data_IF_454493068759
#
_entry.id   IF_454493068759
#
_cell.length_a   1.000
_cell.length_b   1.000
_cell.length_c   1.000
_cell.angle_alpha   90.00
_cell.angle_beta   90.00
_cell.angle_gamma   90.00
#
_symmetry.space_group_name_H-M   'P 1'
#
loop_
_entity.id
_entity.type
_entity.pdbx_description
1 polymer ?
#
# COMPACT_ATOMS: atom_id res chain seq x y z
N UNK A 1 6.33 -39.74 77.21
CA UNK A 1 6.08 -38.53 78.28
C UNK A 1 5.97 -37.01 77.79
N UNK A 2 4.24 -36.77 78.17
CA UNK A 2 4.05 -35.11 77.60
C UNK A 2 4.28 -34.59 78.39
N UNK A 3 4.58 -32.98 78.68
CA UNK A 3 3.58 -32.24 78.29
C UNK A 3 4.23 -30.84 77.21
N UNK A 4 3.41 -30.30 76.06
CA UNK A 4 2.45 -29.05 76.26
C UNK A 4 2.70 -27.73 76.89
N UNK A 5 2.25 -26.49 75.39
CA UNK A 5 1.69 -25.77 75.65
C UNK A 5 0.53 -25.18 74.59
N UNK A 6 -0.29 -25.22 74.54
CA UNK A 6 -1.97 -24.62 74.77
C UNK A 6 -2.11 -23.52 73.66
N UNK A 7 -2.91 -23.88 72.25
CA UNK A 7 -5.01 -23.34 72.74
C UNK A 7 -4.84 -21.66 72.81
N UNK A 8 -5.37 -21.11 71.32
CA UNK A 8 -7.08 -21.70 71.33
C UNK A 8 -6.84 -21.00 69.47
N UNK A 9 -8.06 -20.92 68.77
CA UNK A 9 -9.37 -21.22 68.87
C UNK A 9 -10.50 -20.45 68.38
N UNK A 10 -10.85 -20.12 67.79
CA UNK A 10 -12.39 -19.96 67.49
C UNK A 10 -12.79 -19.11 66.28
N UNK A 11 -13.34 -19.57 64.75
CA UNK A 11 -14.85 -20.19 65.11
C UNK A 11 -15.96 -19.10 64.72
N UNK A 12 -16.11 -18.93 62.77
CA UNK A 12 -17.28 -19.25 62.77
C UNK A 12 -18.25 -18.51 62.86
N UNK A 13 -19.04 -18.06 61.65
CA UNK A 13 -20.46 -18.27 61.31
C UNK A 13 -21.08 -17.13 60.44
N UNK A 14 -21.54 -18.38 59.38
CA UNK A 14 -22.43 -17.49 58.06
C UNK A 14 -23.63 -16.86 58.58
N UNK A 15 -24.67 -16.18 58.22
CA UNK A 15 -26.16 -16.42 57.52
C UNK A 15 -26.50 -15.41 57.23
N UNK A 16 -27.47 -15.40 55.85
CA UNK A 16 -28.48 -15.45 55.22
C UNK A 16 -29.46 -14.36 56.07
N UNK A 17 -30.07 -13.26 55.20
CA UNK A 17 -31.73 -13.41 55.38
C UNK A 17 -32.28 -12.45 54.28
N UNK A 18 -33.07 -12.44 53.73
CA UNK A 18 -33.63 -12.14 52.41
C UNK A 18 -34.91 -11.02 52.93
N UNK A 19 -35.34 -10.57 51.94
CA UNK A 19 -36.84 -9.46 51.63
C UNK A 19 -36.88 -8.30 51.53
N UNK A 20 -38.12 -7.25 51.17
CA UNK A 20 -37.99 -7.47 49.88
C UNK A 20 -39.39 -6.44 49.23
N UNK A 21 -39.03 -6.31 47.90
CA UNK A 21 -40.23 -5.12 47.39
C UNK A 21 -40.62 -3.91 47.57
N UNK A 22 -40.36 -2.95 46.52
CA UNK A 22 -41.23 -2.16 45.70
C UNK A 22 -41.05 -1.70 44.27
N UNK A 23 -41.96 -1.62 43.89
CA UNK A 23 -41.87 -1.14 42.45
C UNK A 23 -42.24 0.23 42.04
N UNK A 24 -41.57 0.53 40.82
CA UNK A 24 -42.49 1.76 40.48
C UNK A 24 -41.65 1.58 38.67
N UNK A 25 -42.98 1.17 37.69
CA UNK A 25 -42.76 1.75 36.42
C UNK A 25 -41.95 2.90 35.73
N UNK A 26 -43.03 2.28 34.74
CA UNK A 26 -41.56 3.32 33.40
C UNK A 26 -41.82 4.61 32.86
N UNK A 27 -40.93 5.53 32.57
CA UNK A 27 -41.29 6.80 32.04
C UNK A 27 -41.01 6.51 30.33
N UNK A 28 -42.13 6.43 29.28
CA UNK A 28 -41.65 6.25 28.03
C UNK A 28 -42.26 7.73 27.98
N UNK A 29 -41.72 8.39 26.81
CA UNK A 29 -42.53 9.41 25.94
C UNK A 29 -41.54 10.42 24.86
N UNK A 30 -41.70 10.59 24.02
CA UNK A 30 -42.57 10.24 22.69
C UNK A 30 -41.73 10.10 21.16
N UNK A 31 -42.24 9.31 20.31
CA UNK A 31 -42.27 9.32 19.00
C UNK A 31 -42.28 10.59 18.48
N UNK A 32 -41.58 11.53 17.54
CA UNK A 32 -41.63 12.40 16.27
C UNK A 32 -42.16 11.62 15.54
N UNK A 33 -42.87 11.49 14.92
CA UNK A 33 -43.72 11.31 13.81
C UNK A 33 -43.14 12.40 13.04
N UNK A 34 -42.68 12.61 12.01
CA UNK A 34 -42.81 13.41 10.31
C UNK A 34 -43.14 12.68 9.40
N UNK A 35 -44.69 12.23 9.02
CA UNK A 35 -44.94 12.03 8.29
C UNK A 35 -44.95 12.82 6.96
N UNK A 36 -43.85 12.99 6.00
CA UNK A 36 -44.19 13.48 4.71
C UNK A 36 -44.41 12.33 3.42
N UNK A 37 -45.41 12.47 2.95
CA UNK A 37 -46.21 11.59 1.67
C UNK A 37 -45.40 11.81 0.58
N UNK A 38 -45.46 10.65 -0.19
CA UNK A 38 -45.24 10.77 -1.51
C UNK A 38 -45.83 11.23 -2.23
N UNK A 39 -44.97 12.26 -3.44
CA UNK A 39 -45.83 12.84 -4.63
C UNK A 39 -45.08 12.41 -5.88
N UNK A 40 -44.87 11.98 -6.37
CA UNK A 40 -44.73 11.98 -8.16
C UNK A 40 -45.64 11.58 -8.53
N UNK A 41 -46.01 12.58 -9.46
CA UNK A 41 -45.55 11.85 -10.73
C UNK A 41 -45.28 12.70 -12.34
N UNK A 42 -44.63 12.16 -13.45
CA UNK A 42 -45.33 13.08 -14.66
C UNK A 42 -44.17 13.39 -15.34
N UNK A 43 -43.66 13.49 -15.92
CA UNK A 43 -42.97 14.00 -17.59
C UNK A 43 -44.26 13.81 -18.76
N UNK A 44 -44.26 13.75 -20.11
CA UNK A 44 -43.51 15.16 -20.57
C UNK A 44 -44.24 15.75 -21.08
N UNK A 45 -44.07 16.67 -22.15
CA UNK A 45 -43.59 16.63 -23.60
C UNK A 45 -42.56 17.12 -24.25
N UNK A 46 -42.22 16.51 -25.38
CA UNK A 46 -41.31 17.13 -26.68
C UNK A 46 -41.67 18.00 -27.01
N UNK A 47 -41.03 19.34 -27.83
CA UNK A 47 -41.40 20.43 -29.01
C UNK A 47 -39.81 20.04 -29.97
N UNK A 48 -40.19 20.07 -30.57
CA UNK A 48 -39.63 20.07 -32.31
C UNK A 48 -38.15 20.81 -32.81
N UNK A 49 -37.43 20.46 -33.27
CA UNK A 49 -36.73 21.29 -34.77
C UNK A 49 -37.03 22.41 -35.09
N UNK A 50 -36.73 23.40 -35.69
CA UNK A 50 -36.22 23.14 -37.09
C UNK A 50 -34.50 22.76 -37.58
N UNK A 51 -34.06 21.71 -38.35
CA UNK A 51 -33.32 21.77 -39.52
C UNK A 51 -32.83 23.01 -40.26
N UNK A 52 -31.40 22.86 -40.20
CA UNK A 52 -31.35 23.12 -41.72
C UNK A 52 -30.25 22.46 -41.97
N UNK A 53 -30.50 22.16 -43.31
CA UNK A 53 -29.68 20.67 -44.48
C UNK A 53 -29.67 21.63 -45.33
N UNK A 54 -28.25 20.73 -46.10
CA UNK A 54 -27.79 20.76 -47.34
C UNK A 54 -26.32 21.24 -47.28
N UNK A 55 -25.11 20.32 -47.70
CA UNK A 55 -25.38 19.59 -48.93
C UNK A 55 -24.51 18.51 -49.39
N UNK A 56 -24.45 17.11 -49.34
CA UNK A 56 -23.95 16.24 -50.48
C UNK A 56 -22.58 16.30 -51.32
N UNK A 57 -21.51 15.42 -50.62
CA UNK A 57 -20.54 15.09 -51.42
C UNK A 57 -19.69 15.38 -52.75
N UNK A 58 -18.96 14.81 -53.78
CA UNK A 58 -18.41 13.54 -53.06
C UNK A 58 -16.39 13.70 -53.76
N UNK A 59 -15.45 13.31 -53.24
CA UNK A 59 -14.48 12.31 -54.09
C UNK A 59 -13.43 11.96 -53.40
N UNK A 60 -13.63 10.40 -54.42
CA UNK A 60 -12.01 9.99 -54.27
C UNK A 60 -10.71 9.83 -54.56
N UNK A 61 -10.02 9.41 -54.33
CA UNK A 61 -8.80 9.17 -55.67
C UNK A 61 -7.30 9.67 -55.53
N UNK A 62 -6.12 9.48 -56.17
CA UNK A 62 -5.67 8.44 -55.45
C UNK A 62 -3.90 8.82 -55.24
N UNK A 63 -3.53 7.23 -54.81
CA UNK A 63 -2.22 7.35 -54.37
C UNK A 63 -1.47 8.07 -55.69
N UNK A 64 -0.28 8.33 -55.56
CA UNK A 64 1.38 7.27 -56.50
C UNK A 64 2.40 6.75 -55.71
N UNK A 65 2.65 5.73 -56.06
CA UNK A 65 3.50 5.02 -55.86
C UNK A 65 5.00 4.83 -56.90
N UNK A 66 6.27 4.23 -56.61
CA UNK A 66 7.14 4.06 -57.35
C UNK A 66 8.23 5.22 -57.74
N UNK A 67 9.61 5.33 -58.36
CA UNK A 67 10.66 3.78 -57.54
C UNK A 67 11.47 3.71 -56.94
N UNK A 68 11.75 2.28 -56.85
CA UNK A 68 13.26 2.05 -56.16
C UNK A 68 14.20 2.00 -57.33
N UNK A 69 15.68 2.47 -56.52
CA UNK A 69 16.79 2.60 -57.51
C UNK A 69 17.85 1.81 -56.49
N UNK A 70 18.43 0.83 -57.34
CA UNK A 70 19.60 0.03 -57.30
C UNK A 70 20.63 0.70 -57.61
N UNK A 71 22.08 1.07 -56.38
CA UNK A 71 23.13 1.09 -56.50
C UNK A 71 24.15 0.03 -55.62
N UNK A 72 25.00 -0.61 -56.34
CA UNK A 72 26.17 -1.63 -55.71
C UNK A 72 26.99 -0.59 -55.28
N UNK A 73 27.64 -1.44 -54.25
CA UNK A 73 29.23 -1.81 -53.79
C UNK A 73 30.24 -0.62 -54.08
N UNK A 74 31.10 -0.51 -52.65
CA UNK A 74 32.40 -0.16 -52.81
C UNK A 74 32.74 -0.50 -51.09
N UNK A 75 33.79 -1.78 -51.51
CA UNK A 75 34.60 -2.17 -49.87
C UNK A 75 35.63 -1.11 -49.76
N UNK A 76 35.60 -1.23 -48.24
CA UNK A 76 36.73 -0.59 -47.39
C UNK A 76 37.13 -1.75 -46.02
N UNK A 77 37.98 -2.35 -46.52
CA UNK A 77 38.64 -3.28 -45.84
C UNK A 77 39.61 -3.09 -44.65
N UNK A 78 38.70 -2.79 -42.97
CA UNK A 78 39.81 -2.83 -41.83
C UNK A 78 39.94 -4.03 -41.70
N UNK A 79 41.56 -4.13 -41.15
CA UNK A 79 42.02 -5.50 -40.57
C UNK A 79 41.27 -6.26 -39.09
N UNK A 80 40.69 -7.23 -39.39
CA UNK A 80 40.22 -7.92 -38.09
C UNK A 80 41.76 -7.85 -37.37
N UNK A 81 41.37 -8.25 -35.72
CA UNK A 81 42.20 -8.27 -34.61
C UNK A 81 41.52 -9.93 -34.30
N UNK A 82 42.05 -10.88 -35.18
CA UNK A 82 41.74 -12.38 -34.80
C UNK A 82 41.81 -13.09 -33.55
N UNK A 83 42.60 -11.97 -32.56
CA UNK A 83 42.49 -12.82 -30.77
C UNK A 83 41.12 -12.55 -30.40
N UNK A 84 40.18 -12.09 -30.69
CA UNK A 84 38.89 -12.59 -29.67
C UNK A 84 37.58 -13.42 -30.08
N UNK A 85 38.16 -13.99 -31.28
CA UNK A 85 36.94 -15.01 -32.06
C UNK A 85 37.16 -16.40 -31.23
N UNK A 86 37.91 -16.72 -30.58
CA UNK A 86 37.96 -18.00 -29.45
C UNK A 86 37.43 -18.17 -28.33
N UNK A 87 36.16 -17.52 -28.26
CA UNK A 87 35.02 -17.49 -27.35
C UNK A 87 35.14 -18.29 -25.54
N UNK A 88 36.10 -17.67 -25.27
CA UNK A 88 36.50 -18.30 -23.63
C UNK A 88 37.50 -17.28 -22.80
N UNK A 89 36.60 -15.98 -23.17
CA UNK A 89 36.99 -14.96 -21.47
C UNK A 89 35.74 -14.60 -21.39
N UNK A 90 35.86 -14.87 -19.70
CA UNK A 90 34.90 -14.19 -18.47
C UNK A 90 34.21 -13.26 -19.26
N UNK A 91 32.71 -12.98 -19.14
CA UNK A 91 32.24 -12.01 -19.65
C UNK A 91 32.04 -10.77 -18.22
N UNK A 92 32.85 -9.87 -18.32
CA UNK A 92 32.50 -9.22 -17.05
C UNK A 92 31.12 -8.56 -17.18
N UNK A 93 30.31 -9.06 -16.14
CA UNK A 93 29.22 -8.45 -16.20
C UNK A 93 28.87 -7.00 -16.63
N UNK A 94 28.15 -6.22 -17.38
CA UNK A 94 27.37 -4.98 -17.43
C UNK A 94 27.57 -4.35 -16.05
N UNK A 95 28.07 -3.05 -15.13
CA UNK A 95 27.67 -2.98 -14.60
C UNK A 95 26.09 -2.86 -14.17
N UNK A 96 25.60 -2.23 -15.22
CA UNK A 96 24.15 -1.68 -14.74
C UNK A 96 23.12 -3.43 -14.64
N UNK A 97 23.72 -4.28 -15.15
CA UNK A 97 23.58 -5.72 -15.17
C UNK A 97 23.79 -6.39 -13.43
N UNK A 98 24.92 -6.28 -12.87
CA UNK A 98 25.36 -6.09 -11.69
C UNK A 98 24.06 -5.36 -10.37
N UNK A 99 23.71 -4.22 -11.10
CA UNK A 99 23.35 -2.90 -10.21
C UNK A 99 21.72 -3.46 -9.80
N UNK A 100 21.43 -3.98 -11.12
CA UNK A 100 19.87 -5.10 -10.74
C UNK A 100 20.05 -6.01 -10.28
N UNK A 101 20.65 -6.88 -10.16
CA UNK A 101 21.05 -8.24 -9.57
C UNK A 101 21.16 -7.87 -8.09
N UNK A 102 21.86 -7.17 -7.55
CA UNK A 102 21.66 -6.92 -6.42
C UNK A 102 20.00 -5.79 -6.06
N UNK A 103 19.94 -5.03 -6.10
CA UNK A 103 18.12 -4.52 -6.08
C UNK A 103 17.06 -5.60 -6.27
N UNK A 104 17.24 -6.33 -7.30
CA UNK A 104 16.17 -7.79 -7.50
C UNK A 104 16.34 -8.65 -6.24
N UNK A 105 17.42 -8.63 -5.55
CA UNK A 105 17.86 -9.80 -4.33
C UNK A 105 17.12 -9.45 -3.49
N UNK A 106 16.72 -10.47 -2.31
CA UNK A 106 16.05 -10.74 -1.37
C UNK A 106 16.27 -10.06 -0.10
N UNK A 107 15.49 -9.08 0.96
CA UNK A 107 15.13 -8.58 1.79
C UNK A 107 16.30 -9.63 2.31
N UNK A 108 17.58 -9.41 2.76
CA UNK A 108 18.70 -9.69 4.02
C UNK A 108 18.71 -9.21 5.33
N UNK A 109 17.91 -8.06 5.61
CA UNK A 109 17.96 -7.62 6.89
C UNK A 109 17.32 -8.44 7.60
N UNK A 110 17.59 -8.86 9.30
CA UNK A 110 16.77 -9.35 10.14
C UNK A 110 16.51 -8.70 10.78
N UNK A 111 14.70 -8.70 11.33
CA UNK A 111 14.38 -8.06 12.31
C UNK A 111 14.70 -7.91 13.91
N UNK A 112 14.23 -7.33 14.75
CA UNK A 112 14.60 -7.65 16.15
C UNK A 112 14.09 -8.52 16.63
N UNK A 113 14.85 -9.52 17.46
CA UNK A 113 13.95 -11.20 18.43
C UNK A 113 12.65 -10.57 18.87
N UNK A 114 12.02 -12.01 17.97
CA UNK A 114 10.56 -11.82 18.28
C UNK A 114 9.28 -11.10 17.24
N UNK A 115 10.18 -9.99 16.55
CA UNK A 115 9.42 -9.43 15.05
C UNK A 115 9.73 -9.81 13.94
N UNK A 116 8.44 -9.59 13.33
CA UNK A 116 8.52 -10.19 12.00
C UNK A 116 8.40 -8.45 10.96
N UNK A 117 9.08 -8.68 9.32
CA UNK A 117 8.79 -8.10 9.27
C UNK A 117 7.86 -7.64 7.81
N UNK A 118 6.78 -6.31 7.63
CA UNK A 118 5.82 -6.42 7.05
C UNK A 118 6.72 -5.58 5.90
N UNK A 119 6.09 -5.10 4.27
CA UNK A 119 6.09 -4.21 3.58
C UNK A 119 5.03 -3.74 2.28
N UNK A 120 4.56 -2.51 2.63
CA UNK A 120 3.55 -1.73 1.83
C UNK A 120 3.98 -0.86 0.89
N UNK A 121 3.42 -0.90 -0.23
CA UNK A 121 3.42 0.35 -1.00
C UNK A 121 1.85 1.09 -1.66
N UNK A 122 1.88 2.13 -1.06
CA UNK A 122 0.31 2.31 -0.87
C UNK A 122 0.86 4.09 -1.57
N UNK A 123 1.03 4.29 -2.43
CA UNK A 123 1.34 5.48 -2.28
C UNK A 123 2.69 6.81 -1.86
N UNK A 124 2.48 8.15 -1.73
CA UNK A 124 3.26 8.61 -1.00
C UNK A 124 3.47 7.88 0.64
N UNK A 125 4.62 7.43 0.60
CA UNK A 125 5.23 6.58 1.92
C UNK A 125 4.61 7.28 3.44
N UNK A 126 5.04 8.81 3.54
CA UNK A 126 4.66 9.53 4.60
C UNK A 126 3.67 9.67 5.22
N UNK A 127 2.16 8.99 4.30
CA UNK A 127 0.80 8.88 4.79
C UNK A 127 0.52 7.55 5.56
N UNK A 128 1.41 6.15 4.67
CA UNK A 128 1.34 5.43 4.62
C UNK A 128 2.32 4.81 6.23
N UNK A 129 3.33 5.74 6.60
CA UNK A 129 4.05 4.99 7.57
C UNK A 129 3.08 5.90 8.97
N UNK A 130 2.64 6.91 8.57
CA UNK A 130 1.50 7.37 9.74
C UNK A 130 0.69 6.57 10.12
N UNK A 131 -0.20 6.12 9.35
CA UNK A 131 -0.91 4.89 9.39
C UNK A 131 -0.41 3.51 9.95
N UNK A 132 0.72 3.12 9.71
CA UNK A 132 1.21 1.75 10.06
C UNK A 132 1.88 2.58 12.12
N UNK A 133 2.39 3.47 12.10
CA UNK A 133 2.86 3.93 13.27
C UNK A 133 2.05 3.99 14.63
N UNK A 134 0.69 4.30 14.25
CA UNK A 134 -0.31 4.13 15.12
C UNK A 134 -0.68 2.96 15.30
N UNK A 135 -0.80 1.69 15.00
CA UNK A 135 -0.87 0.22 14.89
C UNK A 135 -0.31 -0.25 16.16
N UNK A 136 -0.85 -0.27 17.61
CA UNK A 136 -0.28 -1.35 18.45
C UNK A 136 0.24 -2.56 17.38
N UNK A 137 1.22 -3.08 18.66
CA UNK A 137 2.17 -4.65 18.53
C UNK A 137 3.53 -3.47 17.35
N UNK A 138 3.02 -2.65 15.82
CA UNK A 138 3.81 -2.06 15.35
C UNK A 138 5.43 -1.50 16.75
N UNK A 139 6.41 -2.03 16.17
CA UNK A 139 7.40 -1.14 16.98
C UNK A 139 8.27 -0.77 16.24
N UNK A 140 8.34 -0.67 15.04
CA UNK A 140 9.14 -0.04 14.26
C UNK A 140 8.15 0.62 13.01
N UNK A 141 8.68 1.57 12.35
CA UNK A 141 8.74 1.46 11.27
C UNK A 141 9.42 2.51 10.31
N UNK A 142 9.60 2.88 9.06
CA UNK A 142 10.96 2.94 8.06
C UNK A 142 9.87 3.03 6.64
N UNK A 143 10.94 4.35 6.22
CA UNK A 143 10.37 4.37 4.46
C UNK A 143 11.70 4.32 3.46
N UNK A 144 11.31 3.69 2.34
CA UNK A 144 12.19 3.07 1.97
C UNK A 144 11.74 2.97 0.27
N UNK A 145 12.82 3.06 -0.65
CA UNK A 145 12.29 1.99 -2.07
C UNK A 145 12.75 0.61 -2.29
N UNK A 146 11.54 0.31 -3.01
CA UNK A 146 12.51 -1.27 -3.20
C UNK A 146 11.46 -1.95 -4.90
N UNK A 147 12.01 -3.26 -4.87
CA UNK A 147 10.85 -3.80 -6.34
C UNK A 147 11.99 -3.22 -7.19
N UNK A 148 13.04 -2.01 -7.23
CA UNK A 148 13.42 -1.19 -8.65
C UNK A 148 14.39 -2.20 -8.92
N UNK A 149 15.37 -1.63 -9.89
CA UNK A 149 16.51 -1.98 -10.63
C UNK A 149 17.32 -1.30 -10.81
N UNK A 150 17.89 -0.37 -9.62
CA UNK A 150 18.77 0.60 -9.50
C UNK A 150 19.63 0.09 -7.95
N UNK A 151 20.71 -0.22 -7.78
CA UNK A 151 21.76 -0.40 -6.67
C UNK A 151 21.64 1.08 -5.81
N UNK A 152 21.36 1.00 -4.22
CA UNK A 152 21.56 2.52 -3.49
C UNK A 152 20.87 3.50 -4.20
N UNK A 153 19.30 3.77 -4.92
CA UNK A 153 18.80 4.81 -5.03
C UNK A 153 18.85 5.72 -4.08
N UNK A 154 18.78 7.19 -5.14
CA UNK A 154 18.22 8.15 -3.97
C UNK A 154 17.17 8.20 -4.22
N UNK A 155 16.27 9.49 -4.13
CA UNK A 155 14.71 9.80 -3.93
C UNK A 155 14.90 10.75 -5.14
N UNK A 156 16.18 11.37 -6.05
CA UNK A 156 15.77 12.19 -6.87
C UNK A 156 15.91 11.30 -8.43
N UNK A 157 16.74 10.02 -8.08
CA UNK A 157 16.88 8.81 -8.65
C UNK A 157 15.22 8.30 -8.80
N UNK A 158 14.54 7.93 -8.09
CA UNK A 158 12.87 7.53 -7.95
C UNK A 158 12.03 8.52 -8.62
N UNK A 159 12.44 9.74 -8.07
CA UNK A 159 11.32 10.79 -8.77
C UNK A 159 11.67 10.62 -10.70
N UNK A 160 12.69 10.12 -11.01
CA UNK A 160 12.68 10.18 -12.27
C UNK A 160 11.88 9.16 -13.28
N UNK A 161 11.46 8.54 -12.09
CA UNK A 161 10.05 6.85 -12.56
C UNK A 161 11.22 6.78 -13.73
N UNK A 162 12.41 6.09 -13.88
CA UNK A 162 13.30 5.10 -14.34
C UNK A 162 13.82 4.03 -13.40
N UNK A 163 13.84 3.72 -12.28
CA UNK A 163 14.67 2.93 -11.68
C UNK A 163 13.45 1.83 -11.50
N UNK A 164 11.83 1.94 -11.72
CA UNK A 164 11.27 1.32 -11.20
C UNK A 164 11.35 1.09 -9.84
N UNK A 165 11.61 1.50 -9.04
CA UNK A 165 11.67 1.25 -7.21
C UNK A 165 9.87 1.78 -6.65
N UNK A 166 9.15 0.87 -6.21
CA UNK A 166 8.13 1.62 -5.30
C UNK A 166 8.47 2.26 -4.38
N UNK A 167 8.09 3.71 -4.03
CA UNK A 167 7.84 4.24 -2.47
C UNK A 167 7.32 2.83 -1.80
N UNK A 168 8.01 2.57 -0.74
CA UNK A 168 7.27 1.79 0.68
C UNK A 168 7.09 1.95 2.00
N UNK A 169 6.84 1.23 2.59
CA UNK A 169 7.28 1.25 4.15
C UNK A 169 7.56 -0.31 4.90
N UNK A 170 8.40 -0.35 5.29
CA UNK A 170 8.81 -1.70 5.93
C UNK A 170 8.81 -1.48 7.17
N UNK A 171 8.20 -2.88 7.85
CA UNK A 171 7.30 -2.25 9.02
C UNK A 171 8.17 -3.39 10.33
N UNK A 172 8.07 -3.16 11.43
CA UNK A 172 8.62 -4.28 12.43
C UNK A 172 7.51 -4.59 13.13
N UNK A 173 6.95 -5.45 13.38
CA UNK A 173 5.78 -5.64 14.38
C UNK A 173 5.95 -7.04 14.73
N UNK A 174 5.41 -7.25 16.58
CA UNK A 174 5.36 -8.29 17.36
C UNK A 174 4.23 -9.41 16.72
N UNK A 175 4.30 -10.35 15.87
CA UNK A 175 2.66 -11.55 15.80
C UNK A 175 2.35 -11.54 17.36
N UNK A 176 2.46 -11.63 18.33
CA UNK A 176 1.78 -12.23 19.22
C UNK A 176 0.69 -10.44 20.11
N UNK A 177 1.02 -9.21 19.28
CA UNK A 177 0.43 -8.26 19.89
C UNK A 177 -0.32 -7.88 18.39
N UNK A 178 -0.18 -7.86 17.91
CA UNK A 178 -0.33 -7.37 16.11
C UNK A 178 -0.06 -8.53 14.98
N UNK A 179 -1.46 -8.79 14.73
CA UNK A 179 -1.78 -9.34 13.48
C UNK A 179 -1.54 -9.22 11.88
N UNK A 180 -0.91 -10.11 10.85
CA UNK A 180 -0.66 -9.64 9.34
C UNK A 180 -1.89 -9.37 9.26
N UNK A 181 -2.83 -9.72 9.32
CA UNK A 181 -4.24 -9.20 8.94
C UNK A 181 -4.55 -7.78 9.39
N UNK A 182 -4.41 -7.62 10.50
CA UNK A 182 -4.45 -6.13 10.88
C UNK A 182 -4.18 -5.01 10.28
N UNK A 183 -2.33 -5.50 10.13
CA UNK A 183 -1.78 -4.66 8.78
C UNK A 183 -2.34 -4.29 7.49
N UNK A 184 -2.70 -5.63 6.94
CA UNK A 184 -3.58 -5.64 5.63
C UNK A 184 -4.71 -4.59 5.91
N UNK A 185 -5.65 -4.82 7.06
CA UNK A 185 -6.56 -4.15 7.11
C UNK A 185 -6.33 -2.19 7.03
N UNK A 186 -5.16 -1.72 8.19
CA UNK A 186 -5.08 -0.44 7.63
C UNK A 186 -4.13 -0.26 6.47
N UNK A 187 -3.75 -1.18 5.78
CA UNK A 187 -3.08 -0.69 4.35
C UNK A 187 -4.35 -0.39 3.36
N UNK A 188 -4.98 -1.26 3.52
CA UNK A 188 -6.64 -1.32 2.64
C UNK A 188 -7.34 -0.11 3.18
N UNK A 189 -7.41 0.55 4.37
CA UNK A 189 -8.10 1.89 4.14
C UNK A 189 -7.18 3.23 4.44
N UNK A 190 -6.26 2.85 4.19
CA UNK A 190 -5.07 4.24 3.87
C UNK A 190 -5.25 4.52 2.08
N UNK A 191 -5.42 3.58 1.45
CA UNK A 191 -5.16 3.82 -0.04
C UNK A 191 -6.44 3.60 -1.17
N UNK A 192 -6.59 3.66 -1.90
CA UNK A 192 -7.00 3.62 -3.26
C UNK A 192 -6.11 2.27 -3.81
N UNK A 193 -7.00 0.95 -3.84
CA UNK A 193 -5.92 0.21 -4.35
C UNK A 193 -6.49 -0.54 -5.73
N UNK A 194 -7.12 0.49 -6.65
CA UNK A 194 -7.81 0.28 -7.67
C UNK A 194 -7.15 1.58 -8.57
N UNK A 195 -6.20 2.23 -8.68
CA UNK A 195 -5.41 3.42 -9.52
C UNK A 195 -4.30 2.78 -9.91
N UNK A 196 -4.25 2.57 -10.58
CA UNK A 196 -2.73 1.88 -11.35
C UNK A 196 -1.57 3.01 -11.60
N UNK A 197 -0.23 2.86 -11.15
CA UNK A 197 0.76 3.77 -10.25
C UNK A 197 0.57 5.45 -10.49
N UNK A 198 -0.40 5.50 -9.29
CA UNK A 198 -1.03 6.16 -9.25
C UNK A 198 -1.70 6.52 -7.70
N UNK A 199 -1.56 7.14 -6.64
CA UNK A 199 -2.50 7.80 -5.67
C UNK A 199 -2.57 8.91 -5.62
N UNK A 200 -3.99 9.43 -5.41
CA UNK A 200 -4.33 10.56 -5.53
C UNK A 200 -3.51 11.24 -6.69
N UNK A 201 -3.15 12.84 -6.52
CA UNK A 201 -2.64 13.23 -6.83
C UNK A 201 -0.84 13.10 -7.65
N UNK A 202 -0.81 11.91 -6.70
CA UNK A 202 0.74 11.78 -6.31
C UNK A 202 1.11 10.37 -8.15
N UNK A 203 1.66 10.86 -9.04
CA UNK A 203 1.30 10.21 -10.56
C UNK A 203 2.80 9.01 -10.48
N UNK A 204 2.75 8.09 -11.38
CA UNK A 204 3.97 7.53 -11.50
C UNK A 204 4.02 5.84 -10.42
N UNK A 205 5.05 5.33 -11.64
CA UNK A 205 5.70 3.73 -11.05
C UNK A 205 5.64 3.60 -9.10
N UNK A 206 6.05 4.81 -8.80
CA UNK A 206 7.09 4.44 -7.63
C UNK A 206 5.65 4.78 -6.87
N UNK A 207 4.40 5.30 -7.02
CA UNK A 207 3.45 5.13 -6.28
C UNK A 207 2.61 4.15 -6.47
N UNK A 208 2.61 2.97 -6.92
CA UNK A 208 1.84 1.74 -7.25
C UNK A 208 1.22 1.06 -5.56
N UNK A 209 0.28 0.39 -5.80
CA UNK A 209 -0.32 0.13 -5.19
C UNK A 209 0.37 -1.45 -4.40
N UNK A 210 1.42 -2.39 -3.79
CA UNK A 210 1.91 -3.42 -3.22
C UNK A 210 2.57 -3.71 -1.86
N UNK A 211 1.65 -5.19 -2.10
CA UNK A 211 1.90 -5.79 -0.47
C UNK A 211 3.16 -6.81 -1.18
N UNK A 212 4.32 -6.57 -0.36
CA UNK A 212 5.69 -7.75 -0.81
C UNK A 212 5.72 -8.06 0.88
N UNK A 213 5.93 -9.99 0.69
CA UNK A 213 5.91 -10.59 1.60
C UNK A 213 6.95 -11.30 2.01
N UNK A 214 6.96 -11.67 2.86
CA UNK A 214 8.61 -12.01 3.28
C UNK A 214 8.40 -13.66 3.49
N UNK A 215 7.00 -14.03 4.21
CA UNK A 215 6.59 -15.52 4.21
C UNK A 215 5.55 -15.90 3.46
N UNK A 216 5.55 -17.37 3.37
CA UNK A 216 4.48 -17.71 2.35
C UNK A 216 2.85 -17.02 3.04
N UNK A 217 2.96 -17.69 4.25
CA UNK A 217 2.00 -17.21 5.41
C UNK A 217 1.40 -15.79 4.78
N UNK A 218 2.41 -14.85 4.99
CA UNK A 218 1.81 -13.75 4.33
C UNK A 218 1.17 -13.83 3.21
N UNK A 219 2.13 -14.24 2.11
CA UNK A 219 1.21 -14.18 0.85
C UNK A 219 -0.15 -14.76 0.52
N UNK A 220 -0.49 -15.76 1.06
CA UNK A 220 -2.00 -16.65 1.39
C UNK A 220 -2.58 -15.09 1.79
N UNK A 221 -2.00 -14.94 3.04
CA UNK A 221 -3.19 -13.76 4.34
C UNK A 221 -3.30 -12.70 3.08
N UNK A 222 -2.48 -12.09 2.35
CA UNK A 222 -2.59 -10.65 1.40
C UNK A 222 -3.43 -11.43 0.15
N UNK A 223 -3.64 -12.49 -0.61
CA UNK A 223 -4.41 -12.70 -1.68
C UNK A 223 -5.71 -12.75 -1.20
N UNK A 224 -5.76 -14.05 0.08
CA UNK A 224 -7.18 -13.66 0.82
C UNK A 224 -7.69 -12.50 1.07
N UNK A 225 -6.96 -11.41 1.84
CA UNK A 225 -7.34 -10.27 2.29
C UNK A 225 -7.57 -9.32 0.45
N UNK A 226 -7.07 -9.79 -0.44
CA UNK A 226 -7.02 -8.92 -1.90
C UNK A 226 -8.96 -9.38 -2.23
N UNK A 227 -9.24 -10.73 -2.00
CA UNK A 227 -10.36 -11.48 -2.30
C UNK A 227 -11.71 -10.92 -2.15
N UNK A 228 -10.97 -11.02 -0.50
CA UNK A 228 -12.36 -10.08 0.24
C UNK A 228 -12.24 -8.41 0.28
N UNK A 229 -11.45 -8.09 -0.21
CA UNK A 229 -11.31 -6.65 -0.37
C UNK A 229 -11.78 -6.31 -1.75
N UNK A 230 -11.90 -6.77 -2.52
CA UNK A 230 -12.37 -6.87 -4.29
C UNK A 230 -13.86 -6.81 -4.35
N UNK A 231 -14.50 -7.76 -3.19
CA UNK A 231 -15.66 -7.77 -3.53
C UNK A 231 -16.46 -6.47 -2.61
N UNK A 232 -15.51 -5.62 -1.78
CA UNK A 232 -16.11 -4.25 -1.64
C UNK A 232 -16.06 -3.53 -2.60
N UNK A 233 -15.34 -4.01 -3.45
CA UNK A 233 -15.42 -2.42 -4.56
C UNK A 233 -15.87 -2.71 -5.63
N UNK A 234 -16.26 -1.48 -6.48
CA UNK A 234 -16.40 -2.19 -7.89
C UNK A 234 -15.46 -1.92 -8.80
N UNK A 235 -14.47 -1.47 -8.62
CA UNK A 235 -13.10 -0.94 -9.59
C UNK A 235 -12.48 -2.33 -9.42
N UNK A 236 -11.39 -2.69 -10.14
CA UNK A 236 -10.44 -3.94 -10.29
C UNK A 236 -9.41 -3.80 -8.88
N UNK A 237 -9.27 -4.42 -8.57
CA UNK A 237 -8.24 -3.87 -7.51
C UNK A 237 -6.52 -3.93 -8.25
N UNK A 238 -5.90 -3.39 -8.54
CA UNK A 238 -4.54 -3.42 -9.28
C UNK A 238 -3.21 -3.68 -8.20
N UNK A 239 -3.45 -3.77 -6.75
CA UNK A 239 -2.24 -4.49 -5.45
C UNK A 239 -1.74 -5.41 -6.31
N UNK A 240 -0.20 -4.95 -6.64
CA UNK A 240 0.57 -6.28 -6.67
C UNK A 240 0.95 -6.88 -5.34
N UNK A 241 1.16 -8.41 -5.50
CA UNK A 241 1.36 -9.05 -4.55
C UNK A 241 2.63 -10.04 -4.36
N UNK A 242 3.66 -9.77 -4.13
CA UNK A 242 5.26 -10.51 -4.66
C UNK A 242 6.16 -10.30 -3.24
N UNK A 243 7.19 -11.52 -3.82
CA UNK A 243 7.91 -11.94 -2.39
C UNK A 243 9.04 -10.16 -2.84
N UNK A 244 9.15 -10.30 -0.93
CA UNK A 244 9.78 -8.77 -0.48
C UNK A 244 11.52 -9.07 -1.40
N UNK A 245 11.87 -7.74 -1.76
CA UNK A 245 12.90 -7.72 -2.12
C UNK A 245 13.97 -6.30 -1.49
N UNK A 246 14.83 -6.32 -2.08
CA UNK A 246 15.94 -5.13 -1.32
C UNK A 246 15.47 -4.17 -0.83
N UNK A 247 15.34 -3.91 0.32
CA UNK A 247 14.85 -2.88 1.17
C UNK A 247 16.33 -1.33 0.85
N UNK A 248 15.72 -0.75 0.51
CA UNK A 248 16.93 0.87 0.68
C UNK A 248 15.77 2.13 1.79
N UNK A 249 16.38 1.85 2.64
CA UNK A 249 16.43 2.94 3.55
C UNK A 249 16.41 4.47 3.06
N UNK A 250 14.70 5.06 2.62
CA UNK A 250 14.93 6.45 2.07
C UNK A 250 15.96 7.37 3.54
N UNK A 251 16.29 8.38 2.87
CA UNK A 251 16.85 9.85 3.37
C UNK A 251 16.32 9.87 5.19
N UNK A 252 17.06 10.30 5.75
CA UNK A 252 16.60 10.82 7.20
C UNK A 252 15.46 11.69 7.37
N UNK A 253 15.96 12.97 5.94
CA UNK A 253 13.99 14.12 6.13
C UNK A 253 12.87 13.27 5.35
N UNK A 254 12.67 11.75 4.94
CA UNK A 254 11.58 11.62 4.83
C UNK A 254 10.81 10.15 6.00
N UNK A 255 11.78 9.99 6.88
CA UNK A 255 11.29 9.03 7.89
C UNK A 255 10.86 9.72 9.24
N UNK A 256 9.73 9.10 9.54
CA UNK A 256 8.14 10.38 9.72
C UNK A 256 8.33 11.60 10.25
N UNK A 257 8.30 11.80 8.73
CA UNK A 257 7.44 13.13 8.33
C UNK A 257 6.85 14.41 9.12
N UNK A 258 5.47 13.31 8.72
CA UNK A 258 4.39 13.84 9.17
C UNK A 258 4.22 13.84 10.70
N UNK A 259 5.10 13.57 11.46
CA UNK A 259 4.99 13.05 12.91
C UNK A 259 6.00 13.94 13.16
N UNK A 260 6.90 14.78 12.14
CA UNK A 260 8.27 15.45 12.74
C UNK A 260 8.06 17.20 12.38
N UNK A 261 6.65 16.63 11.23
CA UNK A 261 5.42 18.65 11.04
C UNK A 261 5.14 18.40 9.72
N UNK A 262 5.49 17.72 9.06
CA UNK A 262 5.49 17.82 7.68
C UNK A 262 5.85 18.82 6.96
N UNK A 263 4.93 19.41 5.79
CA UNK A 263 5.18 20.45 4.53
C UNK A 263 5.69 21.87 5.57
N UNK A 264 3.93 22.15 6.24
CA UNK A 264 3.22 22.80 7.02
C UNK A 264 3.33 23.34 8.47
N UNK A 265 4.88 22.71 8.57
CA UNK A 265 5.15 22.34 10.33
C UNK A 265 3.96 21.49 11.53
N UNK A 266 3.19 21.64 10.94
CA UNK A 266 1.78 20.70 11.70
C UNK A 266 2.00 19.48 12.22
N UNK A 267 2.87 18.70 13.24
CA UNK A 267 2.92 17.81 13.50
C UNK A 267 1.33 16.81 13.55
N UNK A 268 1.22 15.78 13.41
CA UNK A 268 0.08 15.07 13.40
C UNK A 268 0.66 13.70 14.17
N UNK A 269 -0.08 12.94 15.19
CA UNK A 269 0.31 12.17 16.53
C UNK A 269 0.49 11.16 15.53
N UNK A 270 1.80 10.39 16.23
CA UNK A 270 1.77 8.74 15.85
C UNK A 270 1.96 8.11 16.93
N UNK A 271 0.41 8.78 17.80
CA UNK A 271 0.48 7.62 19.35
C UNK A 271 -0.18 6.41 18.68
N UNK A 272 -0.23 5.42 19.40
CA UNK A 272 -1.17 4.32 19.35
C UNK A 272 -2.34 4.04 18.99
N UNK A 273 -3.15 3.70 18.76
CA UNK A 273 -4.88 3.56 18.66
C UNK A 273 -5.18 5.17 18.19
N UNK A 274 -4.26 5.80 17.38
CA UNK A 274 -4.66 7.52 17.21
C UNK A 274 -6.05 7.27 15.77
N UNK A 275 -6.69 8.00 15.75
CA UNK A 275 -7.71 7.35 14.74
C UNK A 275 -7.70 8.98 13.95
N UNK A 276 -7.07 10.15 14.18
CA UNK A 276 -7.26 11.55 13.36
C UNK A 276 -6.95 11.26 12.24
N UNK A 277 -7.86 11.65 11.49
CA UNK A 277 -7.30 11.83 9.95
C UNK A 277 -6.25 12.19 9.64
N UNK A 278 -5.49 11.41 8.47
CA UNK A 278 -4.06 11.31 8.16
C UNK A 278 -3.97 12.27 6.89
N UNK A 279 -4.01 13.58 7.21
CA UNK A 279 -3.47 14.68 5.64
C UNK A 279 -2.35 14.18 4.79
N UNK A 280 -2.21 14.11 3.52
CA UNK A 280 -1.52 13.20 2.77
C UNK A 280 0.21 14.20 3.24
N UNK A 281 0.10 15.44 3.31
CA UNK A 281 1.45 16.44 3.56
C UNK A 281 1.79 17.19 4.43
N UNK A 282 0.70 17.13 5.45
CA UNK A 282 1.26 18.02 6.39
C UNK A 282 -0.24 18.61 6.97
#
# INVERSE_FOLDING_TARGET
MLPSISRAAAAVAASSSSSSSAASSPSSSPLLLISSSLSKPSAPPSRLSPFLSLSKLPRSLPKPAFPRNSRLAASHRSPMNILNKLGFGPRTPDPSAMDSSIAQGPDDDVPAPGQQFAQFGAGCFWGVELALQRVPGVSKTEVGYSQGLLHNPTYEDVCTATTNHSEVVRVQYDPKECGFESLLDVFWARHDPTTLNRQGNDVGTQYRSGIYYYTPEQEKAARESLEQQQNLLNRKIVTEILPAKKFYRAEEYHQQYLAKGGRFGLKQSAAKGCNDPIRCYG
#
